data_IF_264122269673
#
_entry.id   IF_264122269673
#
_cell.length_a   1.000
_cell.length_b   1.000
_cell.length_c   1.000
_cell.angle_alpha   90.00
_cell.angle_beta   90.00
_cell.angle_gamma   90.00
#
_symmetry.space_group_name_H-M   'P 1'
#
loop_
_entity.id
_entity.type
_entity.pdbx_description
1 polymer ?
#
# COMPACT_ATOMS: atom_id res chain seq x y z
N UNK A 1 -23.16 -23.30 18.79
CA UNK A 1 -23.64 -22.28 19.18
C UNK A 1 -22.17 -21.61 19.42
N UNK A 2 -20.95 -22.31 20.54
CA UNK A 2 -20.46 -21.77 20.68
C UNK A 2 -18.95 -21.19 20.02
N UNK A 3 -18.89 -21.58 18.37
CA UNK A 3 -18.44 -21.09 17.71
C UNK A 3 -17.96 -19.84 17.07
N UNK A 4 -19.13 -19.67 16.93
CA UNK A 4 -19.79 -18.35 16.58
C UNK A 4 -19.06 -17.13 16.89
N UNK A 5 -19.30 -16.60 18.32
CA UNK A 5 -18.68 -15.54 18.87
C UNK A 5 -16.68 -15.63 18.82
N UNK A 6 -15.98 -17.21 19.07
CA UNK A 6 -14.81 -17.16 18.22
C UNK A 6 -14.36 -16.92 16.49
N UNK A 7 -15.23 -17.39 15.54
CA UNK A 7 -15.20 -16.85 14.21
C UNK A 7 -15.01 -15.41 14.39
N UNK A 8 -16.07 -14.46 15.84
CA UNK A 8 -16.33 -13.38 15.70
C UNK A 8 -15.28 -12.29 15.73
N UNK A 9 -14.62 -12.91 16.75
CA UNK A 9 -13.20 -12.35 17.32
C UNK A 9 -12.31 -12.40 15.95
N UNK A 10 -12.43 -13.77 15.67
CA UNK A 10 -10.89 -13.64 14.49
C UNK A 10 -10.86 -12.87 13.46
N UNK A 11 -12.07 -12.62 12.95
CA UNK A 11 -12.72 -11.78 12.08
C UNK A 11 -12.48 -10.20 12.32
N UNK A 12 -12.90 -9.34 13.66
CA UNK A 12 -12.38 -8.52 14.20
C UNK A 12 -11.10 -8.44 14.13
N UNK A 13 -10.20 -9.36 14.39
CA UNK A 13 -8.79 -9.48 15.14
C UNK A 13 -8.11 -9.02 13.62
N UNK A 14 -8.59 -9.53 12.40
CA UNK A 14 -8.70 -9.51 10.90
C UNK A 14 -8.95 -7.93 10.33
N UNK A 15 -9.42 -7.15 11.21
CA UNK A 15 -10.16 -6.04 10.41
C UNK A 15 -11.34 -6.12 9.69
N UNK A 16 -12.14 -7.26 9.55
CA UNK A 16 -13.17 -7.64 9.18
C UNK A 16 -14.48 -7.05 10.22
N UNK A 17 -15.77 -6.99 9.85
CA UNK A 17 -16.91 -6.99 10.50
C UNK A 17 -17.48 -7.51 11.80
N UNK A 18 -17.14 -9.00 11.35
CA UNK A 18 -16.95 -9.90 12.49
C UNK A 18 -18.68 -10.50 12.88
N UNK A 19 -19.57 -10.99 11.89
CA UNK A 19 -20.58 -11.51 11.06
C UNK A 19 -20.54 -12.82 11.66
N UNK A 20 -19.53 -13.64 11.79
CA UNK A 20 -19.53 -15.10 12.07
C UNK A 20 -19.48 -15.66 11.03
N UNK A 21 -19.96 -15.74 9.85
CA UNK A 21 -19.82 -16.32 8.13
C UNK A 21 -18.57 -16.53 7.90
N UNK A 22 -18.36 -17.84 7.93
CA UNK A 22 -16.78 -18.41 7.24
C UNK A 22 -16.72 -18.24 5.87
N UNK A 23 -17.15 -16.89 5.02
CA UNK A 23 -16.17 -16.50 3.57
C UNK A 23 -14.44 -16.76 3.44
N UNK A 24 -14.71 -16.55 1.95
CA UNK A 24 -13.62 -16.57 1.47
C UNK A 24 -11.78 -15.53 2.55
N UNK A 25 -13.05 -14.72 2.59
CA UNK A 25 -11.86 -13.12 3.53
C UNK A 25 -11.48 -14.14 5.03
N UNK A 26 -12.59 -14.85 5.22
CA UNK A 26 -12.49 -15.42 6.77
C UNK A 26 -11.48 -16.69 6.31
N UNK A 27 -11.38 -17.29 5.87
CA UNK A 27 -10.49 -18.65 5.41
C UNK A 27 -9.30 -18.38 5.17
N UNK A 28 -9.07 -16.97 4.53
CA UNK A 28 -7.57 -16.48 3.96
C UNK A 28 -6.82 -15.97 5.06
N UNK A 29 -8.21 -15.10 6.56
CA UNK A 29 -7.53 -14.70 7.50
C UNK A 29 -6.86 -16.02 8.43
N UNK A 30 -7.84 -17.14 8.38
CA UNK A 30 -7.40 -18.27 9.55
C UNK A 30 -5.96 -18.99 8.66
N UNK A 31 -6.17 -19.15 7.61
CA UNK A 31 -4.91 -19.93 7.32
C UNK A 31 -3.76 -19.01 7.30
N UNK A 32 -3.67 -17.50 6.29
CA UNK A 32 -2.77 -16.92 7.06
C UNK A 32 -1.97 -16.59 6.03
N UNK A 33 -0.57 -15.86 6.05
CA UNK A 33 0.50 -16.58 4.77
C UNK A 33 1.72 -16.75 5.33
N UNK A 34 2.24 -18.31 4.75
CA UNK A 34 3.28 -18.81 5.25
C UNK A 34 4.84 -17.89 5.49
N UNK A 35 5.25 -18.66 6.69
CA UNK A 35 6.22 -17.88 6.47
C UNK A 35 7.79 -17.88 5.09
N UNK A 36 7.35 -18.93 4.67
CA UNK A 36 8.08 -18.49 3.19
C UNK A 36 7.59 -17.95 2.19
N UNK A 37 6.13 -17.88 2.22
CA UNK A 37 5.64 -16.65 1.65
C UNK A 37 5.61 -15.30 2.12
N UNK A 38 5.93 -14.88 3.29
CA UNK A 38 6.31 -13.76 3.86
C UNK A 38 8.30 -13.20 3.55
N UNK A 39 8.87 -14.78 3.32
CA UNK A 39 10.29 -14.16 2.88
C UNK A 39 10.08 -13.83 1.55
N UNK A 40 9.56 -14.45 0.77
CA UNK A 40 9.67 -14.12 -0.44
C UNK A 40 8.59 -12.48 -0.72
N UNK A 41 7.57 -12.13 -0.57
CA UNK A 41 7.36 -10.71 -0.33
C UNK A 41 8.78 -9.70 -0.05
N UNK A 42 9.14 -10.33 1.31
CA UNK A 42 10.48 -9.43 1.88
C UNK A 42 11.42 -8.89 0.18
N UNK A 43 11.98 -10.49 -0.21
CA UNK A 43 13.03 -10.52 -1.39
C UNK A 43 12.42 -9.74 -2.47
N UNK A 44 10.76 -10.01 -2.67
CA UNK A 44 10.77 -8.82 -3.64
C UNK A 44 10.31 -7.18 -3.78
N UNK A 45 9.87 -7.11 -2.31
CA UNK A 45 10.87 -5.42 -2.16
C UNK A 45 11.35 -5.32 -1.85
N UNK A 46 12.78 -5.98 -1.62
CA UNK A 46 14.27 -5.72 -1.92
C UNK A 46 15.23 -5.43 -2.73
N UNK A 47 14.30 -6.09 -4.20
CA UNK A 47 14.78 -6.24 -4.99
C UNK A 47 14.15 -5.06 -6.19
N UNK A 48 12.62 -4.14 -5.50
CA UNK A 48 12.29 -2.69 -6.29
C UNK A 48 12.90 -2.05 -5.49
N UNK A 49 13.35 -2.31 -4.12
CA UNK A 49 14.38 -1.01 -3.45
C UNK A 49 15.60 -0.97 -4.30
N UNK A 50 16.43 -2.24 -4.80
CA UNK A 50 17.47 -1.71 -5.82
C UNK A 50 17.12 -1.40 -6.72
N UNK A 51 16.42 -1.40 -7.46
CA UNK A 51 15.61 -0.69 -8.99
C UNK A 51 15.71 1.04 -8.68
N UNK A 52 15.80 1.75 -7.35
CA UNK A 52 15.41 3.04 -7.05
C UNK A 52 16.54 3.70 -7.17
N UNK A 53 16.74 4.73 -7.78
CA UNK A 53 18.48 5.88 -7.36
C UNK A 53 18.56 5.78 -5.90
N UNK A 54 19.99 5.41 -6.20
CA UNK A 54 20.52 5.55 -5.00
C UNK A 54 20.57 6.95 -4.19
N UNK A 55 20.24 7.92 -4.61
CA UNK A 55 19.86 9.39 -4.14
C UNK A 55 18.42 9.62 -4.72
N UNK A 56 17.45 9.78 -4.29
CA UNK A 56 16.18 9.81 -4.49
C UNK A 56 16.02 11.46 -4.37
N UNK A 57 16.87 12.66 -3.96
CA UNK A 57 16.88 13.74 -4.06
C UNK A 57 16.33 14.58 -2.56
N UNK A 58 16.39 15.48 -2.44
CA UNK A 58 15.56 16.63 -1.34
C UNK A 58 15.42 18.05 -1.84
N UNK A 59 14.35 18.48 -1.66
CA UNK A 59 12.98 17.65 -1.39
C UNK A 59 12.48 16.86 -2.59
N UNK A 60 11.30 15.97 -2.06
CA UNK A 60 11.11 14.71 -2.65
C UNK A 60 9.68 14.41 -2.75
N UNK A 61 8.51 14.24 -3.45
CA UNK A 61 7.52 13.59 -3.67
C UNK A 61 7.85 11.92 -3.68
N UNK A 62 6.98 10.80 -2.62
CA UNK A 62 7.46 9.61 -2.96
C UNK A 62 5.75 9.19 -2.81
N UNK A 63 6.06 8.29 -3.93
CA UNK A 63 4.60 8.16 -4.09
C UNK A 63 5.00 6.24 -3.75
N UNK A 64 3.98 5.67 -3.09
CA UNK A 64 4.28 4.64 -2.95
C UNK A 64 2.54 3.82 -3.26
N UNK A 65 2.70 3.37 -5.04
CA UNK A 65 1.33 2.73 -4.94
C UNK A 65 0.56 1.72 -4.25
N UNK A 66 1.37 0.31 -3.99
CA UNK A 66 0.83 -1.06 -2.85
C UNK A 66 0.20 -0.33 -1.84
N UNK A 67 0.83 0.84 -1.48
CA UNK A 67 0.87 1.79 0.37
C UNK A 67 -0.53 2.63 -0.18
N UNK A 68 -0.79 3.24 -1.36
CA UNK A 68 -1.73 4.11 -1.63
C UNK A 68 -1.71 5.24 -0.90
N UNK A 69 -0.32 6.15 -0.48
CA UNK A 69 0.54 6.94 -0.33
C UNK A 69 1.27 7.71 -0.98
N UNK A 70 0.86 9.10 -0.97
CA UNK A 70 1.78 9.84 -1.29
C UNK A 70 2.93 10.65 0.15
N UNK A 71 3.87 10.79 -0.09
CA UNK A 71 4.82 11.48 1.35
C UNK A 71 5.61 12.73 0.92
N UNK A 72 5.67 13.95 1.07
CA UNK A 72 6.53 15.23 1.00
C UNK A 72 7.46 14.92 2.25
N UNK A 73 8.34 14.35 1.51
CA UNK A 73 10.03 14.51 2.35
C UNK A 73 11.03 15.38 1.84
N UNK A 74 11.35 16.05 3.19
CA UNK A 74 12.67 17.56 3.01
C UNK A 74 13.33 16.96 3.70
N UNK A 75 14.88 16.57 3.62
CA UNK A 75 16.17 16.73 4.74
C UNK A 75 16.21 15.20 5.30
N UNK A 76 15.30 14.23 4.53
CA UNK A 76 15.06 12.47 5.52
C UNK A 76 13.80 13.11 6.16
N UNK A 77 12.82 14.10 6.40
CA UNK A 77 11.79 14.36 6.88
C UNK A 77 10.65 14.19 6.18
N UNK A 78 9.71 13.22 6.37
CA UNK A 78 8.41 13.05 6.54
C UNK A 78 7.41 14.71 6.87
N UNK A 79 7.03 15.65 6.12
CA UNK A 79 6.17 16.96 6.57
C UNK A 79 5.13 16.99 6.20
N UNK A 80 4.81 15.92 4.74
CA UNK A 80 3.39 15.60 4.68
C UNK A 80 3.24 14.30 4.10
N UNK A 81 1.96 13.59 4.51
CA UNK A 81 1.95 12.13 4.30
C UNK A 81 0.28 12.37 4.08
N UNK A 82 -0.06 12.04 2.68
CA UNK A 82 -1.70 12.23 2.28
C UNK A 82 -2.08 10.11 1.53
N UNK A 83 -3.16 9.92 1.50
CA UNK A 83 -3.74 8.83 1.25
C UNK A 83 -3.99 9.17 -0.45
N UNK A 84 -3.61 8.54 -1.53
CA UNK A 84 -3.77 8.78 -2.94
C UNK A 84 -4.38 7.95 -3.83
N UNK A 85 -5.31 7.75 -5.06
CA UNK A 85 -5.50 7.15 -5.40
C UNK A 85 -4.90 6.62 -6.70
N UNK A 86 -4.55 5.64 -6.96
CA UNK A 86 -4.27 5.65 -8.45
C UNK A 86 -4.84 4.57 -9.36
N UNK A 87 -4.55 4.57 -10.88
CA UNK A 87 -4.97 3.74 -11.96
C UNK A 87 -5.43 2.85 -11.22
N UNK A 88 -6.28 1.84 -12.08
CA UNK A 88 -7.13 0.55 -11.73
C UNK A 88 -5.68 -0.66 -12.57
N UNK A 89 -5.63 -1.68 -12.41
CA UNK A 89 -4.96 -2.63 -13.39
C UNK A 89 -4.99 -2.70 -14.75
N UNK A 90 -6.28 -2.35 -15.15
CA UNK A 90 -6.32 -1.51 -16.97
C UNK A 90 -5.78 -0.75 -17.27
N UNK A 91 -5.34 0.39 -16.75
CA UNK A 91 -5.17 1.58 -16.53
C UNK A 91 -3.73 2.09 -15.45
N UNK A 92 -3.00 1.67 -15.14
CA UNK A 92 -2.08 1.31 -13.60
C UNK A 92 -1.24 2.42 -13.47
N UNK A 93 -0.97 2.99 -12.66
CA UNK A 93 0.06 4.50 -12.59
C UNK A 93 1.29 3.70 -13.16
N UNK A 94 1.81 4.51 -13.85
CA UNK A 94 3.36 4.00 -14.30
C UNK A 94 4.48 4.10 -13.17
N UNK A 95 5.47 3.34 -12.95
CA UNK A 95 6.64 2.97 -12.05
C UNK A 95 7.72 4.30 -12.75
N UNK A 96 7.67 5.62 -12.28
CA UNK A 96 8.80 6.37 -13.12
C UNK A 96 9.37 6.89 -11.83
N UNK A 97 10.74 7.77 -12.41
CA UNK A 97 11.27 9.14 -11.44
C UNK A 97 11.53 10.14 -12.50
N UNK A 98 10.93 11.27 -11.65
CA UNK A 98 11.31 12.87 -12.85
C UNK A 98 11.23 13.95 -11.61
N UNK A 99 11.29 14.97 -12.03
CA UNK A 99 11.25 16.27 -11.48
C UNK A 99 10.10 17.02 -11.70
N UNK A 100 9.63 17.51 -10.71
CA UNK A 100 8.27 18.51 -10.43
C UNK A 100 8.72 19.83 -11.35
N UNK A 101 7.95 19.77 -12.44
CA UNK A 101 8.76 21.59 -13.15
C UNK A 101 7.33 22.39 -13.06
N UNK A 102 6.18 22.04 -12.68
CA UNK A 102 4.89 22.69 -12.69
C UNK A 102 3.78 22.50 -11.90
N UNK A 103 3.10 23.47 -11.09
CA UNK A 103 2.18 23.52 -10.23
C UNK A 103 1.27 24.41 -10.37
N UNK A 104 0.51 23.74 -11.25
CA UNK A 104 -0.91 24.66 -12.10
C UNK A 104 -2.53 24.99 -10.78
N UNK A 105 -2.16 26.22 -10.40
CA UNK A 105 -3.95 25.96 -9.92
C UNK A 105 -4.75 26.33 -10.66
N UNK A 106 -6.27 26.12 -10.62
CA UNK A 106 -7.32 25.68 -11.36
C UNK A 106 -6.87 25.48 -12.95
N UNK A 107 -6.16 24.19 -13.29
CA UNK A 107 -5.84 23.27 -14.59
C UNK A 107 -7.01 23.59 -15.08
N UNK A 108 -6.90 23.25 -16.94
CA UNK A 108 -7.99 23.01 -18.02
C UNK A 108 -8.31 21.70 -17.98
N UNK A 109 -8.89 20.59 -17.71
CA UNK A 109 -9.24 19.76 -17.85
C UNK A 109 -10.27 19.20 -18.90
N UNK A 110 -8.83 18.89 -20.35
CA UNK A 110 -9.92 18.59 -21.32
C UNK A 110 -11.42 18.46 -22.07
#
# INVERSE_FOLDING_TARGET
PELVPVIKAVQQKAGMKGDGVIGPRTVAALVGTSKADKIQKVHVALEELRWLPSDLGSPRVFINQPAFTASYIENGEEKLKTRVVIGKTTNQTSFFYDQLEQVDFHPYWG
#
